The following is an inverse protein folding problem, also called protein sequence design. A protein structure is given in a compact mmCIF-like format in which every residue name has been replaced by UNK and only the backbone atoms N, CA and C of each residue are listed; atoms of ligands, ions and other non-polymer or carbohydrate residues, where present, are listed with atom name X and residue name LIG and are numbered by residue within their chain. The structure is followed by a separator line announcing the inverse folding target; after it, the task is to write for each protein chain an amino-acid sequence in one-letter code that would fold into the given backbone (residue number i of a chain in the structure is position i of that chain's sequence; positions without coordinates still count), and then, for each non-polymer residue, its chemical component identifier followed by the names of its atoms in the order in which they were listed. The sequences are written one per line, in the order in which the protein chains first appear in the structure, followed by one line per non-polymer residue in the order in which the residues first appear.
data_IF_155405767907
#
_entry.id   IF_155405767907
#
_cell.length_a   1.000
_cell.length_b   1.000
_cell.length_c   1.000
_cell.angle_alpha   90.00
_cell.angle_beta   90.00
_cell.angle_gamma   90.00
#
_symmetry.space_group_name_H-M   'P 1'
#
loop_
_entity.id
_entity.type
_entity.pdbx_description
1 polymer ?
#
# COMPACT_ATOMS: atom_id res chain seq x y z
N UNK A 1 83.92 3.33 -52.57
CA UNK A 1 82.61 2.52 -52.68
C UNK A 1 81.65 3.36 -51.17
N UNK A 2 80.89 3.70 -51.86
CA UNK A 2 79.44 4.70 -51.10
C UNK A 2 78.31 4.22 -51.05
N UNK A 3 77.66 3.02 -50.33
CA UNK A 3 76.05 2.18 -50.86
C UNK A 3 75.35 3.47 -50.41
N UNK A 4 74.38 3.52 -51.17
CA UNK A 4 73.05 4.25 -50.59
C UNK A 4 72.25 3.53 -49.97
N UNK A 5 71.80 4.69 -49.50
CA UNK A 5 70.73 3.53 -48.08
C UNK A 5 69.54 4.13 -48.68
N UNK A 6 68.87 3.21 -49.24
CA UNK A 6 67.50 3.81 -50.03
C UNK A 6 66.10 4.22 -48.54
N UNK A 7 65.99 5.23 -48.27
CA UNK A 7 65.01 5.66 -47.75
C UNK A 7 64.02 5.37 -48.11
N UNK A 8 63.25 4.16 -47.91
CA UNK A 8 62.03 3.70 -48.27
C UNK A 8 60.88 4.88 -47.52
N UNK A 9 60.54 6.01 -48.29
CA UNK A 9 59.63 7.00 -47.43
C UNK A 9 58.47 6.13 -47.21
N UNK A 10 57.86 5.79 -46.12
CA UNK A 10 56.56 5.30 -45.82
C UNK A 10 55.33 6.04 -46.22
N UNK A 11 54.88 6.27 -47.38
CA UNK A 11 53.78 6.77 -47.53
C UNK A 11 52.15 6.77 -46.16
N UNK A 12 52.05 7.38 -45.40
CA UNK A 12 51.01 6.89 -44.68
C UNK A 12 49.98 7.29 -45.56
N UNK A 13 48.66 5.95 -46.11
CA UNK A 13 47.82 6.07 -46.63
C UNK A 13 46.65 6.86 -45.89
N UNK A 14 46.07 7.66 -46.75
CA UNK A 14 45.02 8.43 -46.17
C UNK A 14 43.59 7.38 -45.27
N UNK A 15 44.06 7.00 -44.55
CA UNK A 15 42.92 6.53 -43.85
C UNK A 15 41.74 6.95 -43.24
N UNK A 16 41.41 8.84 -43.11
CA UNK A 16 40.83 9.49 -42.22
C UNK A 16 39.64 9.51 -42.54
N UNK A 17 39.14 9.22 -43.57
CA UNK A 17 37.44 9.24 -43.67
C UNK A 17 37.03 8.12 -43.47
N UNK A 18 37.51 7.07 -43.36
CA UNK A 18 37.10 5.60 -42.59
C UNK A 18 36.82 5.69 -41.53
N UNK A 19 37.66 6.11 -40.90
CA UNK A 19 37.92 6.46 -39.06
C UNK A 19 36.94 7.40 -38.53
N UNK A 20 36.36 8.64 -39.41
CA UNK A 20 35.39 9.30 -38.96
C UNK A 20 33.99 8.56 -39.39
N UNK A 21 33.77 8.12 -40.21
CA UNK A 21 32.78 7.10 -39.90
C UNK A 21 32.16 6.36 -39.30
N UNK A 22 33.27 5.19 -39.07
CA UNK A 22 33.45 4.31 -37.95
C UNK A 22 33.28 4.94 -36.59
N UNK A 23 33.69 6.16 -36.54
CA UNK A 23 33.16 6.77 -35.29
C UNK A 23 32.38 7.46 -34.68
N UNK A 24 31.38 7.89 -36.25
CA UNK A 24 30.00 7.88 -36.05
C UNK A 24 28.85 7.43 -35.84
N UNK A 25 29.56 6.26 -36.29
CA UNK A 25 28.48 5.29 -36.17
C UNK A 25 28.70 4.14 -34.68
N UNK A 26 29.96 4.41 -34.35
CA UNK A 26 30.18 4.01 -32.65
C UNK A 26 28.95 4.77 -31.89
N UNK A 27 29.47 5.94 -32.05
CA UNK A 27 28.55 7.02 -30.89
C UNK A 27 27.06 6.47 -31.35
N UNK A 28 26.52 6.77 -32.51
CA UNK A 28 25.78 6.24 -32.59
C UNK A 28 24.44 5.02 -32.32
N UNK A 29 25.23 4.25 -32.21
CA UNK A 29 25.23 2.89 -31.02
C UNK A 29 25.14 2.78 -30.01
N UNK A 30 26.22 3.43 -29.56
CA UNK A 30 26.49 3.86 -27.97
C UNK A 30 25.55 4.88 -27.66
N UNK A 31 25.05 5.84 -28.07
CA UNK A 31 23.87 6.98 -28.14
C UNK A 31 22.24 5.84 -27.95
N UNK A 32 22.16 5.15 -28.99
CA UNK A 32 20.47 4.50 -28.80
C UNK A 32 20.47 3.68 -27.13
N UNK A 33 21.92 2.93 -27.13
CA UNK A 33 22.19 1.94 -25.96
C UNK A 33 21.75 2.72 -24.66
N UNK A 34 22.80 4.15 -24.70
CA UNK A 34 22.28 4.97 -23.57
C UNK A 34 21.29 5.22 -23.41
N UNK A 35 20.43 6.15 -24.39
CA UNK A 35 18.79 6.49 -23.87
C UNK A 35 18.33 4.95 -23.77
N UNK A 36 18.04 4.15 -24.25
CA UNK A 36 17.15 3.24 -23.75
C UNK A 36 17.74 2.28 -22.42
N UNK A 37 18.66 2.60 -21.87
CA UNK A 37 19.40 2.22 -20.62
C UNK A 37 18.65 3.54 -19.57
N UNK A 38 18.69 4.45 -19.97
CA UNK A 38 18.16 5.60 -18.93
C UNK A 38 16.91 5.50 -18.72
N UNK A 39 15.94 5.64 -19.98
CA UNK A 39 14.61 5.21 -20.43
C UNK A 39 14.03 4.05 -18.99
N UNK A 40 14.49 2.80 -19.08
CA UNK A 40 13.93 1.53 -18.76
C UNK A 40 14.39 1.87 -16.79
N UNK A 41 15.51 2.67 -16.50
CA UNK A 41 15.77 3.06 -14.93
C UNK A 41 14.37 4.01 -15.03
N UNK A 42 14.86 5.10 -15.18
CA UNK A 42 13.15 5.79 -15.24
C UNK A 42 11.89 5.37 -14.74
N UNK A 43 11.67 4.16 -15.76
CA UNK A 43 10.35 3.24 -15.63
C UNK A 43 10.56 2.54 -14.25
N UNK A 44 11.48 2.16 -14.06
CA UNK A 44 11.99 1.16 -13.25
C UNK A 44 11.54 1.98 -11.30
N UNK A 45 12.41 3.24 -11.40
CA UNK A 45 11.99 4.29 -10.32
C UNK A 45 10.68 4.33 -10.10
N UNK A 46 9.70 5.05 -11.17
CA UNK A 46 8.66 5.51 -11.05
C UNK A 46 7.84 3.87 -10.92
N UNK A 47 7.98 2.50 -10.91
CA UNK A 47 7.18 1.99 -10.69
C UNK A 47 7.43 1.04 -8.93
N UNK A 48 8.91 1.52 -9.01
CA UNK A 48 9.00 1.50 -7.74
C UNK A 48 8.30 2.05 -6.34
N UNK A 49 8.44 3.65 -6.73
CA UNK A 49 7.53 4.72 -6.28
C UNK A 49 6.67 4.42 -6.00
N UNK A 50 5.12 4.15 -7.19
CA UNK A 50 3.82 3.60 -6.83
C UNK A 50 3.99 2.59 -6.28
N UNK A 51 4.68 1.75 -6.29
CA UNK A 51 4.27 0.38 -5.25
C UNK A 51 4.49 0.50 -3.93
N UNK A 52 5.44 1.44 -3.48
CA UNK A 52 5.59 2.47 -1.97
C UNK A 52 4.37 3.04 -1.84
N UNK A 53 4.06 3.88 -2.57
CA UNK A 53 2.71 4.89 -1.86
C UNK A 53 1.76 4.11 -1.76
N UNK A 54 1.32 2.36 -2.86
CA UNK A 54 0.60 1.78 -2.41
C UNK A 54 0.40 0.67 -1.36
N UNK A 55 1.77 0.38 -0.84
CA UNK A 55 1.73 -0.11 0.60
C UNK A 55 1.51 0.80 1.58
N UNK A 56 1.96 1.99 1.14
CA UNK A 56 1.82 3.10 2.71
C UNK A 56 0.30 3.55 2.74
N UNK A 57 0.09 3.38 1.61
CA UNK A 57 -1.86 3.54 1.54
C UNK A 57 -2.57 2.63 2.34
N UNK A 58 -2.21 0.90 1.94
CA UNK A 58 -2.66 -0.09 2.54
C UNK A 58 -2.36 0.16 4.43
N UNK A 59 -0.69 -0.16 4.64
CA UNK A 59 -0.67 0.21 6.13
C UNK A 59 -1.48 1.36 6.80
N UNK A 60 -1.85 2.67 6.14
CA UNK A 60 -2.29 3.51 6.79
C UNK A 60 -4.35 3.23 7.06
N UNK A 61 -4.45 2.49 5.95
CA UNK A 61 -6.08 1.64 6.09
C UNK A 61 -5.81 0.81 6.91
N UNK A 62 -5.16 0.10 7.13
CA UNK A 62 -5.06 -0.76 7.90
C UNK A 62 -4.62 -0.51 9.44
N UNK A 63 -4.17 0.49 9.58
CA UNK A 63 -3.70 0.70 10.59
C UNK A 63 -4.81 1.49 11.15
N UNK A 64 -6.09 1.95 10.60
CA UNK A 64 -7.47 2.64 11.03
C UNK A 64 -8.33 1.64 11.16
N UNK A 65 -8.13 0.58 10.36
CA UNK A 65 -9.03 -0.73 11.67
C UNK A 65 -8.78 -0.85 13.02
N UNK A 66 -7.52 -1.49 12.82
CA UNK A 66 -6.67 -1.72 14.39
C UNK A 66 -7.27 -0.46 15.34
N UNK A 67 -6.87 0.70 14.70
CA UNK A 67 -7.42 1.81 15.47
C UNK A 67 -8.74 1.41 16.08
N UNK A 68 -9.67 1.20 15.34
CA UNK A 68 -11.22 1.29 15.58
C UNK A 68 -11.55 0.16 16.80
N UNK A 69 -10.74 -1.00 16.15
CA UNK A 69 -10.89 -2.49 17.04
C UNK A 69 -10.44 -1.94 18.63
N UNK A 70 -9.28 -1.31 18.69
CA UNK A 70 -8.91 -0.62 19.77
C UNK A 70 -9.33 -0.02 21.08
N UNK A 71 -10.43 0.53 20.13
CA UNK A 71 -12.10 1.42 20.59
C UNK A 71 -12.89 0.07 21.64
N UNK A 72 -12.82 -1.04 21.07
CA UNK A 72 -13.79 -2.24 21.69
C UNK A 72 -13.56 -1.66 23.33
N UNK A 73 -15.00 -1.94 23.76
CA UNK A 73 -15.33 -2.07 25.18
C UNK A 73 -14.62 -0.59 26.10
N UNK A 74 -14.37 0.31 25.25
CA UNK A 74 -13.74 1.59 26.08
C UNK A 74 -15.43 2.33 26.23
N UNK A 75 -15.22 3.36 26.42
CA UNK A 75 -16.29 4.49 26.63
C UNK A 75 -16.48 5.38 25.03
N UNK A 76 -15.57 5.16 24.20
CA UNK A 76 -15.93 5.37 22.93
C UNK A 76 -16.00 3.93 21.88
N UNK A 77 -16.70 2.63 22.45
CA UNK A 77 -16.88 1.91 21.83
C UNK A 77 -17.81 2.11 20.06
N UNK A 78 -16.90 2.00 19.16
CA UNK A 78 -18.01 2.20 18.09
C UNK A 78 -19.24 0.46 17.69
N UNK A 79 -19.03 -0.48 18.53
CA UNK A 79 -20.03 -1.73 18.74
C UNK A 79 -20.80 -1.61 19.13
N UNK A 80 -21.76 -0.18 19.28
CA UNK A 80 -23.07 -0.28 20.37
C UNK A 80 -23.86 -0.02 19.50
N UNK A 81 -24.35 -1.45 18.73
CA UNK A 81 -25.66 -1.34 18.15
C UNK A 81 -25.98 -0.34 17.44
N UNK A 82 -25.24 0.51 16.69
CA UNK A 82 -26.41 1.40 16.13
C UNK A 82 -25.72 1.45 14.85
N UNK A 83 -26.14 1.73 13.80
CA UNK A 83 -26.39 1.25 12.73
C UNK A 83 -25.08 1.75 11.50
N UNK A 84 -24.87 2.66 11.55
CA UNK A 84 -23.47 3.36 11.18
C UNK A 84 -22.83 4.47 12.35
N UNK A 85 -21.52 4.05 12.62
CA UNK A 85 -20.73 4.88 13.55
C UNK A 85 -19.89 5.49 12.68
N UNK A 86 -19.89 6.26 11.93
CA UNK A 86 -18.70 7.34 11.40
C UNK A 86 -18.01 8.08 12.27
N UNK A 87 -16.39 8.15 11.30
CA UNK A 87 -15.96 8.54 12.46
C UNK A 87 -15.49 8.28 13.74
N UNK A 88 -15.24 6.71 14.42
CA UNK A 88 -15.27 6.78 15.35
C UNK A 88 -14.24 7.66 16.49
N UNK A 89 -13.36 8.06 16.05
CA UNK A 89 -12.18 9.06 16.77
C UNK A 89 -12.60 10.11 17.39
N UNK A 90 -13.38 10.75 16.83
CA UNK A 90 -13.96 12.11 17.27
C UNK A 90 -13.83 13.02 18.40
N UNK A 91 -14.12 11.88 19.52
CA UNK A 91 -14.38 12.07 20.82
C UNK A 91 -13.21 11.36 21.24
N UNK A 92 -12.03 10.77 20.73
CA UNK A 92 -11.25 10.52 21.80
C UNK A 92 -9.68 11.27 22.06
N UNK A 93 -9.43 11.70 23.17
CA UNK A 93 -8.60 12.79 23.51
C UNK A 93 -7.53 12.42 23.17
N UNK A 94 -7.08 11.24 23.12
CA UNK A 94 -5.80 10.31 22.57
C UNK A 94 -6.09 9.79 21.06
N UNK A 95 -5.99 11.08 19.96
CA UNK A 95 -6.61 10.46 18.64
C UNK A 95 -5.46 8.84 18.31
N UNK A 96 -6.10 7.68 17.99
CA UNK A 96 -4.91 6.22 18.02
C UNK A 96 -3.86 6.81 17.09
N UNK A 97 -4.45 7.29 15.70
CA UNK A 97 -3.57 7.82 14.44
C UNK A 97 -2.61 8.91 14.65
N UNK A 98 -2.56 9.91 15.91
CA UNK A 98 -1.64 10.77 15.73
C UNK A 98 0.08 10.60 15.33
N UNK A 99 0.13 8.95 15.50
CA UNK A 99 1.88 8.73 15.08
C UNK A 99 1.78 8.55 13.25
N UNK A 100 1.00 8.92 12.93
CA UNK A 100 1.03 8.47 11.41
C UNK A 100 1.43 9.97 10.86
N UNK A 101 1.98 9.54 9.79
CA UNK A 101 2.45 10.78 8.87
C UNK A 101 1.48 11.52 8.46
N UNK A 102 1.91 13.11 8.77
CA UNK A 102 0.95 13.76 8.09
C UNK A 102 -0.30 14.08 9.00
N UNK A 103 -0.47 13.51 10.26
CA UNK A 103 -1.55 13.90 11.58
C UNK A 103 -0.95 15.54 12.13
N UNK A 104 -1.70 16.30 12.85
CA UNK A 104 -3.13 16.53 12.53
C UNK A 104 -3.62 16.92 11.07
N UNK A 105 -2.86 17.21 10.51
CA UNK A 105 -3.53 18.25 9.09
C UNK A 105 -3.83 16.91 8.18
N UNK A 106 -3.28 15.61 7.98
CA UNK A 106 -3.73 15.15 7.19
C UNK A 106 -4.64 13.59 7.63
N UNK A 107 -5.96 13.91 8.07
CA UNK A 107 -6.61 12.89 8.00
C UNK A 107 -7.09 11.95 6.76
N UNK A 108 -6.17 11.55 6.55
CA UNK A 108 -6.20 10.73 5.21
C UNK A 108 -6.49 9.59 5.07
N UNK A 109 -6.79 9.06 6.72
CA UNK A 109 -7.94 8.07 6.78
C UNK A 109 -8.69 8.27 7.59
N UNK A 110 -9.99 7.60 6.46
CA UNK A 110 -11.21 7.83 6.95
C UNK A 110 -11.56 6.08 7.91
N UNK A 111 -12.31 6.28 8.63
CA UNK A 111 -13.01 4.99 9.16
C UNK A 111 -14.68 5.04 9.61
N UNK A 112 -15.02 3.82 8.94
CA UNK A 112 -17.33 4.14 9.78
C UNK A 112 -16.86 2.12 9.85
N UNK A 113 -18.12 2.40 10.63
CA UNK A 113 -18.30 1.18 11.65
C UNK A 113 -19.49 1.27 11.15
N UNK A 114 -20.28 -0.39 10.75
CA UNK A 114 -21.41 -0.80 10.31
C UNK A 114 -21.93 -1.61 11.05
N UNK A 115 -23.13 -1.91 11.32
CA UNK A 115 -23.96 -2.73 12.08
C UNK A 115 -24.54 -3.18 10.82
N UNK A 116 -24.03 -4.73 10.81
CA UNK A 116 -24.78 -5.73 9.13
C UNK A 116 -26.10 -6.45 9.86
N UNK A 117 -25.78 -7.31 11.46
CA UNK A 117 -26.88 -7.63 11.63
C UNK A 117 -27.01 -8.02 13.55
N UNK A 118 -27.93 -7.83 14.33
CA UNK A 118 -27.97 -7.72 15.22
C UNK A 118 -28.69 -9.11 15.69
N UNK A 119 -28.72 -9.77 17.00
CA UNK A 119 -29.23 -10.67 17.45
C UNK A 119 -29.19 -12.04 16.60
N UNK A 120 -28.21 -12.43 16.12
CA UNK A 120 -28.21 -13.76 15.16
C UNK A 120 -27.57 -14.59 16.18
N UNK A 121 -27.49 -15.99 15.74
CA UNK A 121 -27.04 -17.14 16.21
C UNK A 121 -25.18 -17.10 16.32
N UNK A 122 -24.90 -17.38 17.24
CA UNK A 122 -23.35 -17.02 17.05
C UNK A 122 -22.51 -18.08 16.37
N UNK A 123 -21.83 -18.32 14.81
CA UNK A 123 -20.99 -19.41 14.39
C UNK A 123 -20.38 -20.25 15.36
N UNK A 124 -20.65 -21.69 15.55
CA UNK A 124 -20.64 -22.85 16.16
C UNK A 124 -18.92 -23.01 15.48
N UNK A 125 -18.59 -23.79 16.88
CA UNK A 125 -17.08 -24.62 15.89
C UNK A 125 -17.35 -25.72 15.78
N UNK A 126 -16.54 -26.25 14.38
CA UNK A 126 -16.96 -27.58 13.69
C UNK A 126 -16.96 -28.82 15.15
N UNK A 127 -16.45 -28.67 15.92
CA UNK A 127 -16.22 -29.58 17.21
C UNK A 127 -17.46 -29.78 17.95
N UNK A 128 -18.13 -30.64 18.26
CA UNK A 128 -19.33 -31.49 18.95
C UNK A 128 -18.51 -31.64 20.44
N UNK A 129 -17.74 -30.63 21.16
CA UNK A 129 -17.35 -30.43 22.79
C UNK A 129 -17.66 -28.91 22.85
N UNK A 130 -18.03 -28.09 22.48
CA UNK A 130 -18.28 -26.59 22.49
C UNK A 130 -19.82 -26.73 23.09
N UNK A 131 -19.87 -27.06 24.35
CA UNK A 131 -20.91 -26.13 25.23
C UNK A 131 -21.06 -25.29 25.90
N UNK A 132 -21.16 -24.36 24.71
CA UNK A 132 -22.02 -23.13 25.17
C UNK A 132 -23.50 -23.46 25.19
N UNK A 133 -24.52 -23.24 25.62
CA UNK A 133 -25.74 -23.11 25.73
C UNK A 133 -26.32 -21.90 24.63
N UNK A 134 -26.58 -22.97 23.88
CA UNK A 134 -27.24 -21.89 22.25
C UNK A 134 -28.35 -20.93 22.80
N UNK A 135 -28.59 -20.83 23.52
CA UNK A 135 -29.72 -19.62 24.29
C UNK A 135 -28.97 -18.75 25.02
N UNK A 136 -28.05 -18.24 25.77
CA UNK A 136 -27.41 -17.49 26.09
C UNK A 136 -26.66 -16.48 25.45
N UNK A 137 -25.80 -16.50 24.48
CA UNK A 137 -24.85 -15.99 23.90
C UNK A 137 -25.72 -15.25 22.48
N UNK A 138 -26.09 -14.55 21.95
CA UNK A 138 -26.25 -14.05 20.53
C UNK A 138 -25.02 -13.28 19.99
N UNK A 139 -25.01 -12.62 18.54
CA UNK A 139 -24.01 -12.51 18.11
C UNK A 139 -24.21 -11.29 17.17
N UNK A 140 -23.54 -10.48 17.08
CA UNK A 140 -23.63 -9.08 16.44
C UNK A 140 -22.44 -9.11 15.23
N UNK A 141 -22.63 -8.71 14.39
CA UNK A 141 -21.89 -9.15 13.02
C UNK A 141 -21.61 -7.52 12.21
N UNK A 142 -20.43 -6.84 12.84
CA UNK A 142 -20.14 -5.36 12.13
C UNK A 142 -19.12 -5.61 10.98
N UNK A 143 -19.07 -4.72 10.13
CA UNK A 143 -18.32 -4.02 9.32
C UNK A 143 -17.45 -3.08 9.41
N UNK A 144 -16.35 -3.36 9.53
CA UNK A 144 -15.22 -1.49 9.49
C UNK A 144 -14.89 -1.36 8.10
N UNK A 145 -15.19 -0.54 7.77
CA UNK A 145 -14.22 0.21 6.86
C UNK A 145 -13.35 0.81 6.88
N UNK A 146 -11.70 0.89 6.42
CA UNK A 146 -11.16 1.87 6.31
C UNK A 146 -10.35 2.54 4.77
N UNK A 147 -10.60 3.98 4.73
CA UNK A 147 -10.53 4.27 3.33
C UNK A 147 -8.89 5.62 3.99
N UNK A 148 -8.05 5.24 2.87
CA UNK A 148 -6.78 6.16 2.93
C UNK A 148 -6.72 6.49 1.49
N UNK A 149 -6.64 7.70 1.56
CA UNK A 149 -6.63 9.09 0.26
C UNK A 149 -5.64 9.53 0.29
N UNK A 150 -4.49 9.48 -0.48
CA UNK A 150 -3.35 10.53 -1.02
C UNK A 150 -3.41 10.97 -2.40
N UNK A 151 -4.07 11.91 -1.93
CA UNK A 151 -4.01 12.69 -3.63
C UNK A 151 -2.95 12.72 -4.29
N UNK A 152 -3.33 12.16 -6.06
CA UNK A 152 -2.29 12.43 -6.69
C UNK A 152 -1.22 11.19 -6.25
N UNK A 153 -1.68 9.92 -5.62
CA UNK A 153 -0.58 8.92 -5.43
C UNK A 153 -1.16 7.46 -5.51
N UNK A 154 -2.17 7.51 -4.19
CA UNK A 154 -2.82 5.98 -4.22
C UNK A 154 -4.35 6.16 -3.37
N UNK A 155 -5.15 5.44 -3.19
CA UNK A 155 -6.01 4.77 -2.66
C UNK A 155 -6.41 3.80 -2.40
N UNK A 156 -6.54 3.30 -1.06
CA UNK A 156 -6.81 1.97 -0.69
C UNK A 156 -7.75 2.18 0.35
N UNK A 157 -9.11 1.26 0.30
CA UNK A 157 -9.82 0.74 0.98
C UNK A 157 -10.27 -0.58 1.34
N UNK A 158 -9.96 -0.78 2.65
CA UNK A 158 -9.84 -1.93 3.01
C UNK A 158 -11.24 -2.68 4.12
N UNK A 159 -11.31 -3.71 4.43
CA UNK A 159 -12.83 -4.15 5.02
C UNK A 159 -12.26 -5.13 5.71
N UNK A 160 -13.36 -5.31 7.19
CA UNK A 160 -12.84 -5.60 8.05
C UNK A 160 -14.47 -6.53 8.88
N UNK A 161 -14.52 -7.56 8.60
CA UNK A 161 -15.67 -8.42 9.45
C UNK A 161 -15.19 -8.75 10.75
N UNK A 162 -16.23 -8.10 11.99
CA UNK A 162 -16.39 -8.15 13.31
C UNK A 162 -17.50 -8.88 13.83
N UNK A 163 -17.13 -10.04 14.64
CA UNK A 163 -18.28 -10.87 15.51
C UNK A 163 -18.39 -10.27 17.06
N UNK A 164 -19.23 -9.85 17.50
CA UNK A 164 -19.13 -9.60 19.25
C UNK A 164 -20.06 -10.59 19.37
N UNK A 165 -20.09 -11.05 20.58
CA UNK A 165 -20.50 -11.88 21.41
C UNK A 165 -21.02 -11.39 22.44
N UNK A 166 -22.48 -11.02 22.78
CA UNK A 166 -23.39 -10.36 23.84
C UNK A 166 -23.86 -11.55 24.57
N UNK A 167 -24.14 -11.27 25.83
CA UNK A 167 -25.07 -12.16 26.62
C UNK A 167 -26.76 -11.67 25.67
N UNK A 168 -27.42 -12.62 25.28
CA UNK A 168 -28.26 -12.21 25.04
C UNK A 168 -29.71 -12.27 25.95
N UNK A 169 -30.53 -11.67 25.60
CA UNK A 169 -31.68 -11.50 26.09
C UNK A 169 -32.39 -12.87 25.87
N UNK A 170 -32.09 -13.60 27.00
CA UNK A 170 -33.00 -14.64 26.83
C UNK A 170 -34.46 -14.52 27.17
N UNK A 171 -35.52 -14.32 26.22
CA UNK A 171 -36.24 -14.83 25.94
C UNK A 171 -37.76 -13.31 26.56
N UNK A 172 -38.11 -12.57 26.29
CA UNK A 172 -39.39 -11.91 26.78
C UNK A 172 -40.20 -12.24 25.32
#
# INVERSE_FOLDING_TARGET
MRNPILNAMNNPTRQSGVVLVTGLLFLLVVTIIAVTAANNSTLGLKMSGSMQDSYRSFQSAEAGLYAALGLAGTAQDPFRRQDVVAEPFQEVTNHPLRNQVGYPNDLSVDVDVFLISAERACPRPPTSSGGSSVSVFDCEYYRIESEHVELGRARTQVQLGVIKTVIGRSGQ
#
